data_IF_785988440843
#
_entry.id   IF_785988440843
#
_cell.length_a   1.000
_cell.length_b   1.000
_cell.length_c   1.000
_cell.angle_alpha   90.00
_cell.angle_beta   90.00
_cell.angle_gamma   90.00
#
_symmetry.space_group_name_H-M   'P 1'
#
loop_
_entity.id
_entity.type
_entity.pdbx_description
1 polymer ?
#
# COMPACT_ATOMS: atom_id res chain seq x y z
N UNK A 1 10.25 2.29 11.61
CA UNK A 1 9.35 1.01 11.79
C UNK A 1 10.06 0.36 13.27
N UNK A 2 9.05 0.09 14.38
CA UNK A 2 9.32 -1.17 15.20
C UNK A 2 8.52 -2.18 15.12
N UNK A 3 9.03 -3.66 15.31
CA UNK A 3 8.75 -4.35 14.87
C UNK A 3 8.98 -5.77 15.91
N UNK A 4 8.01 -6.22 16.72
CA UNK A 4 8.02 -7.11 17.79
C UNK A 4 7.77 -8.43 17.26
N UNK A 5 8.21 -9.55 17.32
CA UNK A 5 8.09 -10.70 16.49
C UNK A 5 8.26 -11.79 18.34
N UNK A 6 7.27 -12.78 18.17
CA UNK A 6 6.81 -13.72 19.28
C UNK A 6 6.21 -15.07 18.11
N UNK A 7 7.18 -16.38 19.31
CA UNK A 7 6.26 -17.15 19.07
C UNK A 7 4.79 -17.91 19.58
N UNK A 8 4.01 -18.15 18.62
CA UNK A 8 2.73 -18.36 18.94
C UNK A 8 2.65 -18.61 20.02
N UNK A 9 3.74 -20.29 20.64
CA UNK A 9 3.18 -21.26 21.54
C UNK A 9 3.33 -20.40 22.83
N UNK A 10 4.99 -19.48 22.39
CA UNK A 10 5.57 -18.88 23.79
C UNK A 10 4.53 -17.63 24.54
N UNK A 11 4.41 -17.03 23.39
CA UNK A 11 3.60 -15.19 23.26
C UNK A 11 2.09 -15.64 22.50
N UNK A 12 0.92 -15.53 23.58
CA UNK A 12 -0.10 -15.74 22.68
C UNK A 12 -0.36 -14.65 21.55
N UNK A 13 -0.62 -14.14 20.33
CA UNK A 13 -1.25 -13.64 19.63
C UNK A 13 -1.63 -12.07 20.22
N UNK A 14 -2.80 -12.64 20.91
CA UNK A 14 -3.31 -11.34 21.51
C UNK A 14 -2.50 -10.14 22.96
N UNK A 15 -1.29 -11.86 23.20
CA UNK A 15 -0.45 -10.48 24.13
C UNK A 15 0.36 -9.49 23.53
N UNK A 16 0.68 -10.50 22.57
CA UNK A 16 1.99 -9.95 21.33
C UNK A 16 0.94 -8.81 20.63
N UNK A 17 -0.60 -8.39 20.77
CA UNK A 17 -0.94 -7.04 20.16
C UNK A 17 -0.56 -6.20 21.58
N UNK A 18 -0.90 -6.73 22.15
CA UNK A 18 -0.51 -5.25 23.98
C UNK A 18 0.20 -5.07 23.73
N UNK A 19 1.65 -6.21 23.69
CA UNK A 19 3.11 -5.33 23.42
C UNK A 19 3.49 -4.32 22.58
N UNK A 20 2.55 -4.21 21.39
CA UNK A 20 2.79 -3.49 20.61
C UNK A 20 1.57 -1.74 20.55
N UNK A 21 0.26 -2.33 20.81
CA UNK A 21 -0.04 -0.82 22.13
C UNK A 21 0.53 -0.35 22.91
N UNK A 22 1.18 -1.02 23.52
CA UNK A 22 2.15 -0.43 24.67
C UNK A 22 3.09 0.29 23.76
N UNK A 23 4.16 -0.66 23.07
CA UNK A 23 5.45 0.34 22.16
C UNK A 23 4.44 1.74 21.38
N UNK A 24 3.44 1.45 20.89
CA UNK A 24 2.68 2.48 20.18
C UNK A 24 2.33 3.59 21.16
N UNK A 25 2.59 3.51 22.34
CA UNK A 25 1.91 4.47 23.38
C UNK A 25 3.51 5.28 23.94
N UNK A 26 4.52 4.50 23.78
CA UNK A 26 5.54 4.84 24.27
C UNK A 26 6.03 5.84 22.95
N UNK A 27 6.27 5.37 21.78
CA UNK A 27 7.18 5.43 20.42
C UNK A 27 6.01 6.94 19.75
N UNK A 28 5.97 7.78 20.66
CA UNK A 28 5.32 9.14 19.90
C UNK A 28 6.18 10.73 20.06
N UNK A 29 6.00 11.54 19.98
CA UNK A 29 6.88 12.88 19.94
C UNK A 29 7.93 12.81 19.22
N UNK A 30 8.93 13.21 19.50
CA UNK A 30 10.47 12.93 19.03
C UNK A 30 10.89 11.26 18.58
N UNK A 31 10.69 10.17 19.26
CA UNK A 31 10.81 9.26 19.32
C UNK A 31 9.31 8.37 18.77
N UNK A 32 8.64 9.11 17.43
CA UNK A 32 7.70 8.70 16.72
C UNK A 32 7.85 7.68 15.83
N UNK A 33 7.61 6.82 15.36
CA UNK A 33 8.13 5.75 14.32
C UNK A 33 6.42 5.89 13.63
N UNK A 34 6.57 5.43 12.50
CA UNK A 34 5.22 5.44 11.75
C UNK A 34 4.91 4.10 11.95
N UNK A 35 5.43 3.04 12.04
CA UNK A 35 4.84 2.08 12.28
C UNK A 35 5.39 0.71 13.46
N UNK A 36 4.20 0.49 14.33
CA UNK A 36 4.84 -0.62 15.32
C UNK A 36 4.08 -1.90 14.66
N UNK A 37 4.81 -2.63 14.64
CA UNK A 37 4.37 -3.98 13.78
C UNK A 37 4.49 -5.71 14.77
N UNK A 38 3.21 -5.93 14.90
CA UNK A 38 3.61 -7.47 15.74
C UNK A 38 3.32 -8.39 14.32
N UNK A 39 4.33 -9.35 14.46
CA UNK A 39 4.78 -10.25 13.35
C UNK A 39 4.72 -11.37 14.43
N UNK A 40 4.00 -12.30 14.68
CA UNK A 40 3.71 -13.77 15.03
C UNK A 40 4.57 -14.50 14.19
N UNK A 41 4.87 -15.85 14.51
CA UNK A 41 5.25 -16.57 13.88
C UNK A 41 4.98 -18.06 14.74
N UNK A 42 5.46 -19.29 13.85
CA UNK A 42 5.32 -20.83 13.99
C UNK A 42 6.26 -21.92 14.01
N UNK A 43 6.04 -22.85 14.34
CA UNK A 43 6.62 -23.94 13.64
C UNK A 43 8.39 -23.79 14.60
N UNK A 44 9.36 -24.61 13.48
CA UNK A 44 10.83 -24.89 14.35
C UNK A 44 11.64 -24.00 13.10
N UNK A 45 12.54 -24.27 13.39
CA UNK A 45 13.76 -23.49 12.02
C UNK A 45 13.69 -24.10 10.96
N UNK A 46 13.46 -23.61 9.85
CA UNK A 46 12.92 -22.09 9.95
C UNK A 46 11.55 -22.08 10.10
N UNK A 47 11.75 -20.69 10.78
CA UNK A 47 10.25 -20.46 11.40
C UNK A 47 9.38 -19.83 10.09
N UNK A 48 7.74 -20.20 10.23
CA UNK A 48 6.96 -19.56 9.28
C UNK A 48 6.25 -18.58 10.53
N UNK A 49 6.00 -17.24 9.59
CA UNK A 49 5.13 -16.25 9.86
C UNK A 49 4.00 -16.64 9.64
N UNK A 50 3.28 -16.21 10.41
CA UNK A 50 1.52 -16.59 10.38
C UNK A 50 1.19 -15.29 9.62
N UNK A 51 -0.30 -15.03 9.48
CA UNK A 51 -1.20 -14.65 8.74
C UNK A 51 -1.76 -13.50 9.67
N UNK A 52 -1.37 -13.85 11.05
CA UNK A 52 -1.87 -12.46 11.98
C UNK A 52 -1.04 -11.75 12.58
N UNK A 53 0.11 -11.23 11.01
CA UNK A 53 0.80 -9.85 11.12
C UNK A 53 -0.42 -8.67 11.59
N UNK A 54 -0.25 -7.35 12.31
CA UNK A 54 -0.71 -6.74 12.48
C UNK A 54 -0.23 -5.29 12.62
N UNK A 55 -0.42 -4.12 12.08
CA UNK A 55 0.16 -3.11 12.13
C UNK A 55 -0.38 -1.95 13.01
N UNK A 56 -0.02 -1.47 13.75
CA UNK A 56 -0.32 -0.45 14.92
C UNK A 56 0.68 1.06 14.14
N UNK A 57 -0.24 1.40 13.10
CA UNK A 57 0.37 2.67 12.99
C UNK A 57 -0.29 4.00 13.26
N UNK A 58 1.14 5.04 12.94
CA UNK A 58 0.41 6.15 13.48
C UNK A 58 -0.36 6.83 12.78
N UNK A 59 -1.87 7.33 13.82
CA UNK A 59 -2.59 8.44 12.82
C UNK A 59 -1.75 9.24 12.57
N UNK A 60 -1.85 9.93 11.13
CA UNK A 60 -1.09 11.31 10.34
C UNK A 60 -1.45 12.72 11.32
N UNK A 61 -0.47 13.04 11.98
CA UNK A 61 -0.45 14.16 13.11
C UNK A 61 -1.16 15.40 12.08
N UNK A 62 -1.16 15.42 10.89
CA UNK A 62 -2.10 16.16 9.89
C UNK A 62 -3.19 15.83 9.18
N UNK A 63 -4.11 17.11 8.56
CA UNK A 63 -4.45 16.50 7.37
C UNK A 63 -3.81 15.97 6.55
N UNK A 64 -4.63 15.05 6.18
CA UNK A 64 -3.89 14.63 4.60
C UNK A 64 -4.85 15.30 3.35
N UNK A 65 -4.84 14.62 2.13
CA UNK A 65 -5.41 14.85 0.83
C UNK A 65 -7.00 14.03 1.25
N UNK A 66 -6.84 12.77 1.91
CA UNK A 66 -7.91 11.89 2.05
C UNK A 66 -8.95 12.90 3.14
N UNK A 67 -8.47 12.98 4.20
CA UNK A 67 -9.48 14.29 5.09
C UNK A 67 -9.82 15.56 4.81
N UNK A 68 -9.16 15.66 3.43
CA UNK A 68 -9.79 17.14 2.68
C UNK A 68 -11.20 17.15 2.09
N UNK A 69 -10.97 15.70 0.81
CA UNK A 69 -11.72 15.13 0.35
C UNK A 69 -13.04 15.10 1.15
N UNK A 70 -13.06 14.00 1.65
CA UNK A 70 -14.07 13.35 2.70
C UNK A 70 -15.01 14.87 3.46
N UNK A 71 -13.86 15.90 4.05
CA UNK A 71 -14.84 16.46 4.17
C UNK A 71 -15.17 17.85 3.19
N UNK A 72 -15.32 17.40 2.23
CA UNK A 72 -15.85 18.20 1.05
C UNK A 72 -17.13 17.23 0.32
N UNK A 73 -17.03 15.99 1.22
CA UNK A 73 -18.45 15.19 1.31
C UNK A 73 -17.62 14.38 0.02
N UNK A 74 -16.99 14.29 -0.62
CA UNK A 74 -15.70 13.39 -1.52
C UNK A 74 -15.89 11.83 -1.20
N UNK A 75 -15.79 10.88 -1.96
CA UNK A 75 -15.67 9.53 -2.07
C UNK A 75 -13.93 9.55 -1.90
N UNK A 76 -13.78 8.73 -0.98
CA UNK A 76 -12.48 8.26 -0.44
C UNK A 76 -12.32 6.76 -0.31
N UNK A 77 -11.57 6.42 -1.62
CA UNK A 77 -12.10 4.91 -1.21
C UNK A 77 -10.79 4.07 -1.57
N UNK A 78 -10.49 2.75 -1.22
CA UNK A 78 -10.00 1.86 -1.72
C UNK A 78 -8.48 1.09 -0.47
N UNK A 79 -7.21 0.35 -0.81
CA UNK A 79 -6.72 -0.16 -0.23
C UNK A 79 -5.48 0.50 0.33
N UNK A 80 -6.05 1.44 1.49
CA UNK A 80 -4.85 2.04 1.71
C UNK A 80 -4.95 2.53 3.41
N UNK A 81 -6.47 1.27 3.81
CA UNK A 81 -6.66 1.57 5.36
C UNK A 81 -5.62 1.34 6.35
N UNK A 82 -4.92 0.30 6.50
CA UNK A 82 -3.42 0.44 7.09
C UNK A 82 -2.80 1.09 6.94
N UNK A 83 -1.97 2.17 5.81
CA UNK A 83 -0.97 3.17 5.68
C UNK A 83 -1.93 4.72 6.64
N UNK A 84 -3.36 5.05 6.10
CA UNK A 84 -3.58 6.22 7.16
C UNK A 84 -4.49 6.19 8.57
N UNK A 85 -4.45 4.72 9.14
CA UNK A 85 -4.99 4.42 10.46
C UNK A 85 -6.56 4.86 9.77
N UNK A 86 -6.96 3.76 8.91
CA UNK A 86 -8.13 4.34 8.64
C UNK A 86 -8.80 6.25 8.58
N UNK A 87 -7.83 6.90 8.50
CA UNK A 87 -8.22 8.21 8.84
C UNK A 87 -8.09 9.29 7.35
N UNK A 88 -9.58 9.77 7.11
CA UNK A 88 -9.88 10.19 5.78
C UNK A 88 -10.21 9.21 5.21
N UNK A 89 -10.60 7.85 5.16
CA UNK A 89 -11.54 7.05 4.57
C UNK A 89 -12.80 6.72 4.50
N UNK A 90 -13.62 7.28 3.65
CA UNK A 90 -15.06 6.72 3.48
C UNK A 90 -15.51 5.44 3.24
N UNK A 91 -14.86 4.62 2.60
CA UNK A 91 -14.81 3.36 2.18
C UNK A 91 -13.40 2.38 2.05
N UNK A 92 -13.18 1.18 2.43
CA UNK A 92 -11.73 0.47 2.24
C UNK A 92 -12.51 -1.01 2.27
N UNK A 93 -11.30 -1.65 1.39
CA UNK A 93 -11.18 -3.02 1.39
C UNK A 93 -9.97 -3.42 1.65
N UNK A 94 -10.22 -4.98 2.83
CA UNK A 94 -8.79 -5.47 3.05
C UNK A 94 -8.77 -6.99 2.37
N UNK A 95 -8.29 -6.40 1.45
CA UNK A 95 -7.91 -7.85 0.27
C UNK A 95 -6.08 -8.01 0.56
N UNK A 96 -5.80 -9.22 0.28
CA UNK A 96 -4.59 -9.17 -0.08
C UNK A 96 -4.04 -9.86 -2.05
N UNK A 97 -3.05 -8.93 -2.18
CA UNK A 97 -2.22 -9.25 -3.61
C UNK A 97 -2.98 -8.47 -4.94
N UNK A 98 -2.32 -8.25 -5.50
CA UNK A 98 -2.64 -7.29 -7.03
C UNK A 98 -3.66 -7.64 -7.65
N UNK A 99 -3.86 -8.92 -7.91
CA UNK A 99 -4.88 -9.64 -8.68
C UNK A 99 -6.19 -9.57 -8.04
N UNK A 100 -6.10 -9.32 -6.95
CA UNK A 100 -7.27 -8.94 -6.11
C UNK A 100 -7.51 -7.46 -6.14
N UNK A 101 -6.31 -6.80 -5.37
CA UNK A 101 -6.16 -5.30 -5.64
C UNK A 101 -7.21 -4.44 -6.75
N UNK A 102 -6.18 -5.19 -8.27
CA UNK A 102 -7.01 -5.02 -9.94
C UNK A 102 -8.69 -5.44 -9.78
N UNK A 103 -8.93 -6.02 -9.43
CA UNK A 103 -9.91 -7.05 -9.14
C UNK A 103 -10.99 -5.44 -8.62
N UNK A 104 -10.71 -5.20 -6.93
CA UNK A 104 -11.16 -4.33 -6.28
C UNK A 104 -11.58 -2.56 -7.15
N UNK A 105 -10.27 -2.49 -7.98
CA UNK A 105 -10.31 -0.93 -8.03
C UNK A 105 -11.07 -1.23 -9.57
N UNK A 106 -10.81 -2.43 -10.80
CA UNK A 106 -12.14 -2.38 -11.51
C UNK A 106 -13.56 -2.27 -11.22
N UNK A 107 -14.01 -2.87 -9.81
CA UNK A 107 -15.23 -3.28 -9.14
C UNK A 107 -15.95 -1.40 -8.72
N UNK A 108 -14.95 -0.59 -8.33
CA UNK A 108 -15.00 0.88 -7.78
C UNK A 108 -15.28 1.40 -9.23
N UNK A 109 -14.92 1.49 -10.19
CA UNK A 109 -14.73 1.90 -12.12
C UNK A 109 -15.68 1.42 -11.95
N UNK A 110 -16.62 0.47 -11.83
CA UNK A 110 -18.51 0.47 -12.26
C UNK A 110 -19.16 0.48 -11.38
N UNK A 111 -18.66 1.33 -10.19
CA UNK A 111 -20.02 1.86 -9.17
C UNK A 111 -19.93 2.98 -10.00
N UNK A 112 -20.94 4.35 -9.60
CA UNK A 112 -20.77 5.54 -9.28
C UNK A 112 -20.50 5.74 -8.09
N UNK A 113 -19.32 6.91 -7.88
CA UNK A 113 -18.16 7.69 -6.95
C UNK A 113 -17.85 8.74 -7.55
N UNK A 114 -17.55 9.79 -6.27
CA UNK A 114 -17.27 11.06 -6.68
C UNK A 114 -15.76 11.23 -5.88
N UNK A 115 -14.83 11.39 -6.30
CA UNK A 115 -13.94 11.48 -5.21
C UNK A 115 -12.53 10.58 -5.66
N UNK A 116 -12.09 10.13 -4.67
CA UNK A 116 -10.18 9.47 -5.26
C UNK A 116 -10.52 7.96 -4.74
N UNK A 117 -10.20 7.21 -5.44
CA UNK A 117 -9.63 5.48 -5.44
C UNK A 117 -8.51 5.65 -5.33
N UNK A 118 -8.25 5.05 -4.25
CA UNK A 118 -6.51 5.07 -4.15
C UNK A 118 -6.29 3.54 -3.93
N UNK A 119 -5.62 2.54 -4.81
CA UNK A 119 -5.41 1.57 -4.01
C UNK A 119 -3.38 0.88 -4.56
N UNK A 120 -3.04 0.04 -3.50
CA UNK A 120 -1.53 0.03 -3.64
C UNK A 120 -1.84 -1.46 -3.93
N UNK A 121 -0.64 -1.27 -5.01
CA UNK A 121 -0.11 -2.99 -5.53
C UNK A 121 0.94 -3.71 -4.97
N UNK A 122 0.30 -4.32 -3.47
CA UNK A 122 1.42 -4.47 -2.79
C UNK A 122 3.03 -5.54 -2.99
N UNK A 123 2.14 -6.27 -4.35
CA UNK A 123 3.41 -7.77 -4.64
C UNK A 123 4.77 -7.56 -5.26
N UNK A 124 4.84 -6.23 -5.93
CA UNK A 124 5.77 -5.75 -6.48
C UNK A 124 7.10 -5.48 -5.83
N UNK A 125 6.66 -4.96 -4.35
CA UNK A 125 7.88 -4.82 -3.10
C UNK A 125 7.32 -5.92 -2.29
N UNK A 126 6.57 -6.34 -2.03
CA UNK A 126 5.88 -7.90 -0.88
C UNK A 126 6.71 -8.64 -1.82
N UNK A 127 6.00 -9.62 -2.45
CA UNK A 127 6.63 -10.82 -3.55
C UNK A 127 8.00 -10.86 -4.10
N UNK A 128 8.10 -9.59 -4.95
CA UNK A 128 8.84 -9.30 -6.07
C UNK A 128 10.26 -8.81 -5.61
N UNK A 129 9.94 -7.59 -5.20
CA UNK A 129 11.09 -6.95 -4.93
C UNK A 129 11.74 -7.52 -4.00
N UNK A 130 11.57 -7.33 -2.48
CA UNK A 130 12.40 -8.17 -1.19
C UNK A 130 12.66 -9.35 -1.35
N UNK A 131 11.98 -10.41 -2.21
CA UNK A 131 12.50 -11.57 -2.77
C UNK A 131 13.81 -11.88 -3.61
N UNK A 132 13.65 -10.80 -4.17
CA UNK A 132 15.29 -10.31 -5.46
C UNK A 132 14.50 -11.57 -6.94
N UNK A 133 13.43 -11.13 -7.06
CA UNK A 133 12.76 -12.02 -8.33
C UNK A 133 12.06 -11.58 -9.23
N UNK A 134 13.14 -10.67 -10.09
CA UNK A 134 13.09 -10.30 -10.79
C UNK A 134 12.07 -10.59 -12.73
N UNK A 135 12.37 -11.95 -12.25
CA UNK A 135 10.96 -12.83 -13.13
C UNK A 135 9.35 -12.71 -12.62
N UNK A 136 9.41 -12.87 -11.42
CA UNK A 136 7.87 -12.47 -10.94
C UNK A 136 7.61 -11.40 -11.17
N UNK A 137 8.54 -9.94 -10.78
CA UNK A 137 8.55 -8.71 -10.94
C UNK A 137 8.13 -8.69 -12.27
N UNK A 138 8.43 -8.94 -13.55
CA UNK A 138 8.72 -8.63 -14.94
C UNK A 138 6.69 -9.29 -14.86
N UNK A 139 6.79 -10.66 -14.45
CA UNK A 139 5.54 -10.94 -14.93
C UNK A 139 4.30 -10.14 -14.55
N UNK A 140 4.68 -9.59 -13.25
CA UNK A 140 3.33 -9.03 -12.44
C UNK A 140 3.24 -7.88 -13.29
N UNK A 141 4.21 -7.07 -13.80
CA UNK A 141 3.90 -5.70 -14.96
C UNK A 141 3.61 -6.14 -15.49
N UNK A 142 3.33 -7.63 -16.91
CA UNK A 142 2.86 -7.71 -17.82
C UNK A 142 1.13 -7.82 -17.40
N UNK A 143 1.19 -8.76 -16.53
CA UNK A 143 -0.37 -8.83 -15.91
C UNK A 143 -1.07 -7.45 -15.41
N UNK A 144 -0.34 -6.58 -14.82
CA UNK A 144 -0.75 -4.99 -14.91
C UNK A 144 -1.02 -4.25 -15.83
N UNK A 145 -0.44 -4.81 -16.91
CA UNK A 145 -0.28 -3.82 -18.35
C UNK A 145 -1.69 -4.41 -18.99
N UNK A 146 -1.94 -5.77 -19.24
CA UNK A 146 -2.90 -6.17 -19.76
C UNK A 146 -4.43 -5.84 -18.89
N UNK A 147 -4.31 -5.56 -17.30
CA UNK A 147 -5.51 -5.17 -17.13
C UNK A 147 -5.63 -3.76 -17.02
N UNK A 148 -4.36 -2.73 -17.30
CA UNK A 148 -4.59 -1.62 -17.42
C UNK A 148 -5.34 -0.81 -18.54
N UNK A 149 -4.95 -2.15 -19.78
CA UNK A 149 -5.44 -1.46 -21.08
C UNK A 149 -6.90 -1.80 -21.11
N UNK A 150 -7.67 -2.95 -20.45
CA UNK A 150 -9.19 -3.34 -20.24
C UNK A 150 -9.78 -2.02 -18.70
N UNK A 151 -8.93 -1.81 -18.03
CA UNK A 151 -9.59 -0.49 -17.54
C UNK A 151 -9.29 1.06 -18.18
N UNK A 152 -8.74 1.09 -18.70
CA UNK A 152 -8.53 2.67 -19.57
C UNK A 152 -9.78 2.61 -20.66
N UNK A 153 -10.28 1.35 -21.46
CA UNK A 153 -11.13 1.81 -22.08
C UNK A 153 -12.40 1.76 -21.55
N UNK A 154 -12.37 1.63 -20.13
CA UNK A 154 -13.92 1.67 -19.40
C UNK A 154 -13.67 3.14 -18.61
N UNK A 155 -12.79 3.78 -18.60
CA UNK A 155 -12.85 4.94 -17.96
C UNK A 155 -14.04 6.22 -18.67
N UNK A 156 -14.06 7.05 -17.85
CA UNK A 156 -15.17 8.00 -18.36
C UNK A 156 -14.63 9.23 -18.62
N UNK A 157 -15.55 10.24 -19.33
CA UNK A 157 -14.38 11.63 -19.60
C UNK A 157 -13.77 12.57 -18.65
N UNK A 158 -14.69 12.44 -17.22
CA UNK A 158 -14.34 12.71 -16.10
C UNK A 158 -13.24 12.31 -15.22
N UNK A 159 -12.84 10.91 -15.83
CA UNK A 159 -12.12 10.28 -14.65
C UNK A 159 -10.18 10.54 -15.06
N UNK A 160 -9.61 10.21 -14.19
CA UNK A 160 -8.17 10.89 -13.97
C UNK A 160 -7.87 9.77 -13.46
N UNK A 161 -6.79 8.82 -13.88
CA UNK A 161 -5.72 7.75 -13.32
C UNK A 161 -4.79 8.51 -13.30
N UNK A 162 -4.07 7.95 -11.99
CA UNK A 162 -2.58 8.48 -11.81
C UNK A 162 -1.93 7.06 -11.41
N UNK A 163 -0.80 6.57 -12.08
CA UNK A 163 0.12 5.51 -11.93
C UNK A 163 1.61 6.23 -11.23
N UNK A 164 1.69 5.64 -10.17
CA UNK A 164 3.34 5.79 -9.40
C UNK A 164 3.49 5.01 -8.31
N UNK A 165 4.74 5.12 -7.83
CA UNK A 165 5.16 4.67 -6.41
C UNK A 165 5.75 5.50 -5.55
N UNK A 166 6.05 4.77 -4.43
CA UNK A 166 6.50 5.41 -3.05
C UNK A 166 7.72 5.35 -3.06
N UNK A 167 8.70 4.66 -3.65
CA UNK A 167 10.32 4.32 -3.90
C UNK A 167 10.09 3.56 -4.56
N UNK A 168 11.77 3.11 -4.79
CA UNK A 168 12.76 2.68 -6.00
C UNK A 168 12.51 0.85 -5.26
N UNK A 169 12.64 0.11 -6.18
CA UNK A 169 12.49 -1.10 -5.43
C UNK A 169 13.17 -2.09 -6.64
N UNK A 170 14.23 -2.26 -7.06
CA UNK A 170 15.28 -3.17 -7.99
C UNK A 170 15.47 -4.67 -7.32
N UNK A 171 14.40 -5.52 -7.76
CA UNK A 171 15.63 -6.86 -7.21
C UNK A 171 16.60 -7.67 -8.06
N UNK A 172 16.93 -6.75 -8.74
CA UNK A 172 18.22 -7.04 -9.14
C UNK A 172 19.39 -6.65 -8.10
N UNK A 173 18.67 -5.41 -7.45
CA UNK A 173 19.99 -4.56 -6.75
C UNK A 173 20.53 -5.86 -5.04
N UNK A 174 21.94 -5.38 -4.98
CA UNK A 174 21.92 -6.40 -3.66
C UNK A 174 21.71 -6.25 -2.65
N UNK A 175 21.24 -7.07 -1.59
CA UNK A 175 20.47 -6.56 -0.42
C UNK A 175 18.59 -6.58 -0.68
N UNK A 176 17.79 -6.58 0.57
CA UNK A 176 16.45 -6.98 0.45
C UNK A 176 15.67 -5.37 0.57
N UNK A 177 16.52 -4.32 0.68
CA UNK A 177 16.19 -3.03 1.27
C UNK A 177 15.66 -2.60 0.03
N UNK A 178 14.65 -1.52 -0.10
CA UNK A 178 14.42 -0.67 -0.76
C UNK A 178 15.22 0.32 -1.83
N UNK A 179 15.31 0.43 -2.76
CA UNK A 179 16.25 1.02 -3.40
C UNK A 179 15.73 2.70 -4.17
N UNK A 180 16.75 3.04 -5.16
CA UNK A 180 16.93 4.64 -5.09
C UNK A 180 16.58 4.99 -6.63
N UNK A 181 16.11 4.73 -7.32
CA UNK A 181 15.76 4.90 -8.38
C UNK A 181 14.85 5.78 -9.03
N UNK A 182 14.41 6.42 -9.82
CA UNK A 182 13.39 7.47 -10.02
C UNK A 182 12.19 7.04 -10.49
N UNK A 183 10.86 7.09 -9.11
CA UNK A 183 9.72 6.85 -9.87
C UNK A 183 8.66 7.12 -11.10
N UNK A 184 8.01 6.26 -11.50
CA UNK A 184 7.21 6.47 -13.07
C UNK A 184 6.28 7.79 -12.09
N UNK A 185 5.48 8.59 -12.86
CA UNK A 185 4.80 9.36 -12.76
C UNK A 185 4.11 9.63 -14.06
N UNK A 186 2.66 8.71 -14.65
CA UNK A 186 2.17 8.51 -15.62
C UNK A 186 0.77 9.21 -15.11
N UNK A 187 0.22 9.82 -15.96
CA UNK A 187 -1.17 10.38 -15.67
C UNK A 187 -2.29 10.31 -17.20
N UNK A 188 -2.94 9.74 -17.22
CA UNK A 188 -4.00 9.83 -18.22
C UNK A 188 -5.96 9.89 -17.73
N UNK A 189 -6.28 10.61 -18.97
CA UNK A 189 -7.68 10.97 -18.81
C UNK A 189 -8.17 11.88 -19.64
N UNK A 190 -9.26 11.71 -20.66
CA UNK A 190 -9.73 12.69 -21.43
C UNK A 190 -9.12 14.30 -21.68
N UNK A 191 -9.13 14.67 -20.21
CA UNK A 191 -9.17 15.82 -19.99
C UNK A 191 -7.48 16.25 -20.03
N UNK A 192 -6.43 15.29 -19.60
CA UNK A 192 -5.27 15.62 -19.62
C UNK A 192 -4.23 15.97 -20.82
N UNK A 193 -3.64 16.72 -21.22
CA UNK A 193 -3.22 17.03 -22.22
C UNK A 193 -1.62 16.33 -22.23
N UNK A 194 -1.47 15.45 -23.41
CA UNK A 194 -0.21 15.30 -23.39
C UNK A 194 1.06 16.34 -23.13
N UNK A 195 2.00 15.01 -22.48
CA UNK A 195 3.31 15.86 -22.32
C UNK A 195 4.36 15.01 -21.83
N UNK A 196 5.43 16.19 -21.78
CA UNK A 196 6.36 14.70 -20.50
C UNK A 196 6.82 16.11 -19.13
N UNK A 197 6.44 15.47 -17.83
CA UNK A 197 6.32 16.31 -16.93
C UNK A 197 7.82 16.38 -16.53
N UNK A 198 9.34 15.76 -17.05
CA UNK A 198 10.53 15.40 -16.81
C UNK A 198 11.09 14.65 -15.17
N UNK A 199 12.07 14.99 -15.52
CA UNK A 199 12.65 14.37 -14.12
C UNK A 199 12.72 15.40 -12.92
N UNK A 200 12.19 14.99 -11.79
CA UNK A 200 12.10 16.54 -10.52
C UNK A 200 12.89 15.52 -9.28
N UNK A 201 12.98 16.56 -8.59
CA UNK A 201 13.27 16.03 -7.41
C UNK A 201 12.04 16.31 -5.69
N UNK A 202 11.94 15.16 -5.17
CA UNK A 202 10.87 15.12 -4.48
C UNK A 202 11.51 15.26 -2.91
#
# INVERSE_FOLDING_TARGET
>A
VFQIAAHESVVPVETLYDYCRMAREILTGEYAVGRVIARPFEGKFPFIRTPRRHDFSLVPPKDTMLDCLSRQGFDTIGKIYDIFAGKGLTKYVRDIGNFCDMNETSHFQSIPFNGLCFTNLVDFDMQFGHRRDPEGYAQALNEFDVWLGGFLEKMQPEDILMITADHGCDPKYSGTDHTREHIPVLVAGHSVKPGNLGTRAC
#
